data_IF_784174182088
#
_entry.id   IF_784174182088
#
_cell.length_a   1.000
_cell.length_b   1.000
_cell.length_c   1.000
_cell.angle_alpha   90.00
_cell.angle_beta   90.00
_cell.angle_gamma   90.00
#
_symmetry.space_group_name_H-M   'P 1'
#
loop_
_entity.id
_entity.type
_entity.pdbx_description
1 polymer ?
#
# COMPACT_ATOMS: atom_id res chain seq x y z
N UNK A 1 14.76 -6.27 10.31
CA UNK A 1 14.00 -6.33 8.99
C UNK A 1 13.43 -4.90 9.03
N UNK A 2 14.60 -3.86 9.24
CA UNK A 2 13.77 -2.32 9.07
C UNK A 2 13.47 -2.10 7.23
N UNK A 3 14.19 -2.53 6.74
CA UNK A 3 14.28 -1.92 5.05
C UNK A 3 13.09 -2.25 4.77
N UNK A 4 12.86 -3.79 4.65
CA UNK A 4 11.58 -4.73 3.73
C UNK A 4 9.85 -3.71 4.06
N UNK A 5 9.99 -2.96 6.15
CA UNK A 5 8.53 -2.41 6.65
C UNK A 5 8.76 -1.48 5.81
N UNK A 6 9.67 -0.23 5.68
CA UNK A 6 10.11 0.54 4.77
C UNK A 6 9.81 0.96 3.82
N UNK A 7 9.76 0.10 3.02
CA UNK A 7 9.39 -0.29 1.23
C UNK A 7 8.58 -0.68 1.08
N UNK A 8 7.69 -1.10 2.12
CA UNK A 8 6.45 -1.99 1.93
C UNK A 8 5.51 -0.85 2.16
N UNK A 9 6.03 0.00 3.36
CA UNK A 9 5.00 1.10 3.58
C UNK A 9 4.87 2.37 2.25
N UNK A 10 6.11 2.80 1.66
CA UNK A 10 6.25 3.61 0.48
C UNK A 10 5.42 2.99 -0.67
N UNK A 11 5.20 1.47 -0.37
CA UNK A 11 4.74 0.99 -2.18
C UNK A 11 3.10 1.25 -1.94
N UNK A 12 3.14 0.84 -0.66
CA UNK A 12 1.60 1.16 0.09
C UNK A 12 0.97 2.68 -0.08
N UNK A 13 1.93 3.76 0.53
CA UNK A 13 1.63 5.05 0.38
C UNK A 13 1.78 5.56 -1.30
N UNK A 14 2.44 5.08 -2.25
CA UNK A 14 2.13 5.00 -3.93
C UNK A 14 0.97 4.55 -4.18
N UNK A 15 0.56 3.01 -3.94
CA UNK A 15 -0.65 2.48 -3.92
C UNK A 15 -1.83 3.54 -3.95
N UNK A 16 -1.91 3.52 -2.43
CA UNK A 16 -2.97 4.57 -1.62
C UNK A 16 -2.78 5.58 -2.32
N UNK A 17 -2.10 6.41 -3.11
CA UNK A 17 -2.07 7.73 -3.85
C UNK A 17 -2.48 8.27 -5.21
N UNK A 18 -2.23 6.66 -5.63
CA UNK A 18 -2.65 6.31 -6.82
C UNK A 18 -4.25 6.34 -7.16
N UNK A 19 -4.47 5.83 -6.33
CA UNK A 19 -6.25 5.45 -5.82
C UNK A 19 -6.83 6.57 -5.39
N UNK A 20 -6.26 7.56 -4.61
CA UNK A 20 -7.02 8.88 -4.32
C UNK A 20 -7.22 9.66 -5.81
N UNK A 21 -5.73 9.71 -6.50
CA UNK A 21 -5.74 10.31 -8.07
C UNK A 21 -6.71 9.75 -9.01
N UNK A 22 -7.43 8.52 -9.07
CA UNK A 22 -8.15 7.96 -9.92
C UNK A 22 -9.92 8.32 -9.01
N UNK A 23 -9.80 8.34 -7.69
CA UNK A 23 -10.88 9.01 -7.70
C UNK A 23 -11.41 10.39 -7.18
N UNK A 24 -10.37 11.48 -7.16
CA UNK A 24 -10.53 12.44 -7.45
C UNK A 24 -10.60 13.19 -8.93
N UNK A 25 -9.36 12.71 -9.74
CA UNK A 25 -8.95 13.20 -11.32
C UNK A 25 -9.44 12.54 -12.27
N UNK A 26 -10.05 10.90 -11.82
CA UNK A 26 -10.02 10.28 -12.68
C UNK A 26 -8.80 9.60 -13.59
N UNK A 27 -7.73 9.94 -12.85
CA UNK A 27 -5.87 9.90 -13.62
C UNK A 27 -5.70 8.61 -12.94
N UNK A 28 -5.21 7.48 -13.23
CA UNK A 28 -4.41 6.37 -13.04
C UNK A 28 -3.23 5.74 -13.50
N UNK A 29 -1.87 5.52 -12.74
CA UNK A 29 -0.83 5.04 -13.56
C UNK A 29 -1.23 3.95 -14.58
N UNK A 30 -1.77 3.21 -14.31
CA UNK A 30 -2.45 1.95 -15.53
C UNK A 30 -2.91 2.48 -16.55
N UNK A 31 -3.81 4.09 -16.92
CA UNK A 31 -3.63 4.41 -18.22
C UNK A 31 -2.66 4.66 -19.37
N UNK A 32 -1.28 4.67 -18.53
CA UNK A 32 0.32 4.99 -19.22
C UNK A 32 0.97 3.17 -19.66
N UNK A 33 0.01 2.72 -19.03
CA UNK A 33 0.36 1.14 -19.09
C UNK A 33 -0.32 0.43 -19.94
N UNK A 34 -1.15 1.09 -20.62
CA UNK A 34 -1.99 0.25 -21.65
C UNK A 34 -3.61 0.20 -20.92
N UNK A 35 -3.72 0.84 -19.53
CA UNK A 35 -5.17 1.10 -19.49
C UNK A 35 -5.32 -0.28 -17.98
N UNK A 36 -6.52 0.11 -17.13
CA UNK A 36 -6.77 -1.19 -16.00
C UNK A 36 -6.38 -2.26 -16.24
N UNK A 37 -7.19 -2.72 -17.49
CA UNK A 37 -7.26 -4.31 -17.82
C UNK A 37 -5.40 -4.68 -18.67
N UNK A 38 -4.67 -3.79 -18.49
CA UNK A 38 -3.48 -4.10 -19.05
C UNK A 38 -2.74 -5.04 -17.95
N UNK A 39 -2.26 -6.52 -18.53
CA UNK A 39 -1.54 -6.99 -17.43
C UNK A 39 -0.87 -6.51 -16.41
N UNK A 40 0.43 -5.59 -17.32
CA UNK A 40 1.49 -4.73 -16.69
C UNK A 40 0.73 -4.20 -15.19
N UNK A 41 -0.31 -3.45 -15.94
CA UNK A 41 -1.18 -2.71 -14.71
C UNK A 41 -1.58 -3.46 -13.48
N UNK A 42 -1.70 -4.79 -14.05
CA UNK A 42 -2.63 -5.94 -12.85
C UNK A 42 -1.33 -6.64 -12.00
N UNK A 43 -0.27 -6.40 -12.66
CA UNK A 43 0.93 -7.00 -11.58
C UNK A 43 1.37 -5.79 -10.75
N UNK A 44 1.52 -4.40 -11.04
CA UNK A 44 1.80 -3.80 -9.92
C UNK A 44 0.22 -3.41 -8.90
N UNK A 45 -0.99 -3.47 -8.94
CA UNK A 45 -2.05 -3.58 -8.20
C UNK A 45 -1.90 -4.61 -7.56
N UNK A 46 -1.44 -5.78 -8.09
CA UNK A 46 -1.34 -6.90 -6.88
C UNK A 46 0.07 -6.95 -5.87
N UNK A 47 0.82 -5.96 -6.64
CA UNK A 47 2.16 -6.10 -5.63
C UNK A 47 2.00 -4.73 -4.36
N UNK A 48 1.05 -3.88 -4.74
CA UNK A 48 0.84 -2.22 -4.06
C UNK A 48 -0.52 -3.28 -2.61
N UNK A 49 -1.27 -4.26 -3.42
CA UNK A 49 -2.60 -5.02 -2.21
C UNK A 49 -1.75 -6.15 -1.25
N UNK A 50 -0.51 -7.02 -1.91
CA UNK A 50 0.37 -7.31 -0.94
C UNK A 50 1.30 -7.02 0.18
N UNK A 51 1.65 -5.75 -0.39
CA UNK A 51 1.90 -4.53 0.53
C UNK A 51 1.46 -4.01 1.37
N UNK A 52 -0.04 -3.57 0.93
CA UNK A 52 -1.07 -3.73 2.27
C UNK A 52 -1.18 -3.87 2.73
N UNK A 53 -1.64 -5.70 2.61
CA UNK A 53 -1.86 -6.99 3.26
C UNK A 53 -0.43 -6.65 4.72
N UNK A 54 0.97 -7.15 3.86
CA UNK A 54 1.87 -6.89 5.10
C UNK A 54 2.22 -5.95 5.95
N UNK A 55 1.68 -4.59 5.79
CA UNK A 55 2.09 -3.68 6.35
C UNK A 55 0.95 -4.08 7.60
N UNK A 56 -0.38 -3.98 7.13
CA UNK A 56 -1.62 -4.65 8.34
C UNK A 56 -0.92 -5.30 9.41
N UNK A 57 -0.86 -6.37 8.49
CA UNK A 57 -0.17 -7.66 9.42
C UNK A 57 1.17 -6.95 9.97
N UNK A 58 1.82 -7.07 10.18
CA UNK A 58 3.32 -6.28 10.54
C UNK A 58 3.15 -5.21 11.53
N UNK A 59 2.29 -4.23 11.31
CA UNK A 59 2.01 -2.98 11.25
C UNK A 59 1.99 -2.59 13.28
N UNK A 60 0.59 -3.84 13.75
CA UNK A 60 0.37 -4.39 15.70
C UNK A 60 1.65 -4.51 15.64
N UNK A 61 2.58 -5.71 15.14
CA UNK A 61 4.17 -5.66 15.88
C UNK A 61 4.99 -4.61 15.90
N UNK A 62 5.21 -4.23 15.10
CA UNK A 62 6.28 -2.84 14.60
C UNK A 62 5.77 -1.38 15.01
N UNK A 63 4.74 -1.22 15.66
CA UNK A 63 4.24 0.14 16.14
C UNK A 63 4.43 0.23 17.06
N UNK A 64 5.05 1.45 18.08
CA UNK A 64 5.19 1.45 19.36
C UNK A 64 3.76 2.20 20.14
N UNK A 65 3.44 2.78 19.26
CA UNK A 65 2.51 3.77 19.98
C UNK A 65 0.86 2.68 20.33
N UNK A 66 1.02 1.54 18.76
CA UNK A 66 0.04 0.36 19.45
C UNK A 66 0.03 -0.30 20.31
N UNK A 67 1.37 -0.76 20.74
CA UNK A 67 1.43 -1.43 21.94
C UNK A 67 1.57 -1.21 23.48
N UNK A 68 1.57 0.26 23.06
CA UNK A 68 1.23 1.38 24.68
C UNK A 68 0.18 1.57 24.79
N UNK A 69 -0.88 0.98 23.78
CA UNK A 69 -2.48 0.95 24.17
C UNK A 69 -3.05 -0.09 24.66
N UNK A 70 -2.53 -1.31 24.57
CA UNK A 70 -3.06 -2.48 25.12
C UNK A 70 -3.30 -3.16 26.45
N UNK A 71 -2.25 -2.27 27.30
CA UNK A 71 -2.01 -2.04 28.14
C UNK A 71 -3.44 -1.55 29.63
N UNK A 72 -4.84 -0.71 28.81
CA UNK A 72 -5.21 -0.18 29.50
C UNK A 72 -7.13 -0.57 29.09
N UNK A 73 -7.05 -2.27 28.46
CA UNK A 73 -8.40 -2.71 28.55
C UNK A 73 -7.90 -4.01 29.59
#
# INVERSE_FOLDING_TARGET
MKFVHKIAFLLLVVGGLNWAALALFNWEIGSLFGGQMAAVSRVIYVLVGLSAIYEVATHFKNCKECMSGSSAM
#
